data_IF_254262734261
#
_entry.id   IF_254262734261
#
_cell.length_a   1.000
_cell.length_b   1.000
_cell.length_c   1.000
_cell.angle_alpha   90.00
_cell.angle_beta   90.00
_cell.angle_gamma   90.00
#
_symmetry.space_group_name_H-M   'P 1'
#
loop_
_entity.id
_entity.type
_entity.pdbx_description
1 polymer ?
#
# COMPACT_ATOMS: atom_id res chain seq x y z
N UNK A 1 4.00 11.00 -16.16
CA UNK A 1 4.13 10.88 -14.62
C UNK A 1 2.95 9.92 -14.44
N UNK A 2 3.78 9.30 -13.07
CA UNK A 2 2.95 8.54 -12.26
C UNK A 2 3.21 8.49 -10.71
N UNK A 3 2.61 8.10 -10.25
CA UNK A 3 2.66 8.16 -8.88
C UNK A 3 1.94 6.90 -8.05
N UNK A 4 2.51 6.09 -6.93
CA UNK A 4 1.80 5.60 -6.01
C UNK A 4 2.30 5.63 -4.31
N UNK A 5 2.34 4.92 -3.63
CA UNK A 5 1.88 4.23 -1.86
C UNK A 5 2.58 3.11 -1.78
N UNK A 6 3.61 3.52 -0.79
CA UNK A 6 4.42 1.95 -0.14
C UNK A 6 4.17 2.14 1.14
N UNK A 7 2.71 1.62 1.91
CA UNK A 7 2.97 1.26 2.63
C UNK A 7 4.30 0.18 3.72
N UNK A 8 4.87 0.74 4.74
CA UNK A 8 6.01 0.27 5.70
C UNK A 8 5.76 0.31 6.98
N UNK A 9 5.32 -0.80 7.41
CA UNK A 9 5.57 -1.13 8.92
C UNK A 9 7.06 -2.08 9.75
N UNK A 10 6.77 -1.53 10.78
CA UNK A 10 7.96 -1.96 11.98
C UNK A 10 7.43 -3.41 12.53
N UNK A 11 7.91 -5.00 11.91
CA UNK A 11 8.23 -5.54 13.19
C UNK A 11 9.03 -6.63 13.09
N UNK A 12 9.57 -6.53 14.80
CA UNK A 12 10.54 -7.62 15.26
C UNK A 12 11.77 -6.87 15.11
N UNK A 13 11.56 -5.18 14.65
CA UNK A 13 12.85 -4.27 14.80
C UNK A 13 13.01 -4.35 13.12
N UNK A 14 12.32 -4.97 12.01
CA UNK A 14 12.47 -4.89 10.89
C UNK A 14 11.57 -4.31 9.91
N UNK A 15 12.22 -3.25 8.77
CA UNK A 15 11.18 -2.78 7.91
C UNK A 15 10.00 -3.97 7.32
N UNK A 16 8.91 -3.73 7.11
CA UNK A 16 8.38 -4.85 6.47
C UNK A 16 7.62 -3.96 5.06
N UNK A 17 7.58 -4.23 4.23
CA UNK A 17 7.20 -3.48 2.96
C UNK A 17 5.72 -3.97 2.15
N UNK A 18 4.55 -3.64 1.99
CA UNK A 18 3.57 -4.17 1.78
C UNK A 18 3.36 -4.14 0.06
N UNK A 19 3.26 -4.78 -0.58
CA UNK A 19 3.40 -5.09 -1.92
C UNK A 19 1.88 -5.72 -2.38
N UNK A 20 1.41 -5.07 -3.63
CA UNK A 20 0.39 -5.76 -4.04
C UNK A 20 1.14 -6.78 -5.44
N UNK A 21 0.16 -7.71 -5.57
CA UNK A 21 0.60 -8.30 -7.16
C UNK A 21 -0.59 -7.99 -7.83
N UNK A 22 -0.20 -7.20 -9.02
CA UNK A 22 -1.04 -7.13 -10.90
C UNK A 22 -1.71 -8.44 -10.78
N UNK A 23 -3.11 -8.55 -11.18
CA UNK A 23 -3.62 -9.30 -11.81
C UNK A 23 -3.65 -9.46 -13.08
N UNK A 24 -3.53 -8.82 -13.72
CA UNK A 24 -2.86 -9.07 -15.55
C UNK A 24 -1.83 -9.29 -15.53
N UNK A 25 -0.38 -9.56 -14.52
CA UNK A 25 0.49 -9.82 -15.07
C UNK A 25 0.94 -10.93 -14.31
N UNK A 26 0.83 -11.08 -12.78
CA UNK A 26 1.10 -11.64 -11.78
C UNK A 26 2.36 -11.02 -11.08
N UNK A 27 2.78 -9.83 -11.88
CA UNK A 27 4.51 -9.04 -10.59
C UNK A 27 3.31 -8.55 -9.65
N UNK A 28 4.92 -8.13 -8.84
CA UNK A 28 4.56 -7.31 -7.65
C UNK A 28 4.87 -5.91 -8.41
N UNK A 29 4.28 -5.20 -7.06
CA UNK A 29 4.65 -3.40 -7.13
C UNK A 29 3.91 -2.75 -5.87
N UNK A 30 3.92 -1.52 -5.77
CA UNK A 30 3.44 -0.70 -5.29
C UNK A 30 1.90 -0.74 -5.35
N UNK A 31 1.10 0.65 -4.79
CA UNK A 31 -0.25 0.57 -4.96
C UNK A 31 -0.08 1.94 -5.63
N UNK A 32 -0.17 2.26 -7.39
CA UNK A 32 -0.21 3.37 -7.78
C UNK A 32 -0.40 3.45 -9.12
N UNK A 33 -0.10 4.22 -10.21
CA UNK A 33 -0.31 4.33 -11.61
C UNK A 33 -0.13 5.26 -12.48
N UNK A 34 -1.22 5.98 -13.54
CA UNK A 34 -0.36 7.31 -14.14
C UNK A 34 -1.41 8.51 -13.70
N UNK A 35 -0.69 9.65 -13.56
CA UNK A 35 -1.46 10.68 -13.14
C UNK A 35 -2.27 10.87 -14.59
N UNK A 36 -3.55 11.19 -13.60
CA UNK A 36 -4.91 12.02 -14.58
C UNK A 36 -4.64 13.54 -14.94
N UNK A 37 -5.27 13.87 -15.66
CA UNK A 37 -5.07 15.41 -16.58
C UNK A 37 -5.66 16.25 -15.09
N UNK A 38 -4.96 17.09 -14.73
CA UNK A 38 -5.19 18.13 -13.93
C UNK A 38 -4.89 17.92 -12.08
N UNK A 39 -4.70 16.12 -11.90
CA UNK A 39 -3.90 15.83 -10.28
C UNK A 39 -2.30 16.24 -10.29
N UNK A 40 -2.05 16.47 -9.08
CA UNK A 40 -0.70 16.33 -8.30
C UNK A 40 -0.49 15.19 -8.15
N UNK A 41 1.29 14.75 -8.29
CA UNK A 41 1.67 13.31 -7.54
C UNK A 41 0.79 12.86 -6.42
N UNK A 42 0.88 13.82 -5.26
CA UNK A 42 0.01 12.72 -4.15
C UNK A 42 -1.42 12.05 -4.38
N UNK A 43 -1.75 13.28 -5.23
CA UNK A 43 -3.73 12.79 -5.49
C UNK A 43 -3.27 11.76 -6.14
N UNK A 44 -2.65 11.64 -7.32
CA UNK A 44 -2.54 10.72 -7.83
C UNK A 44 -1.97 8.99 -7.13
N UNK A 45 -1.21 9.39 -5.89
CA UNK A 45 -0.94 8.32 -5.03
C UNK A 45 -2.04 7.70 -4.32
N UNK A 46 -2.72 8.70 -3.95
CA UNK A 46 -3.78 8.39 -3.30
C UNK A 46 -5.07 8.08 -3.88
N UNK A 47 -5.63 8.87 -5.02
CA UNK A 47 -6.50 7.97 -5.94
C UNK A 47 -6.23 6.35 -6.01
N UNK A 48 -5.11 6.16 -6.72
CA UNK A 48 -4.54 4.58 -6.92
C UNK A 48 -4.64 3.47 -5.84
N UNK A 49 -3.86 4.22 -4.49
CA UNK A 49 -3.46 3.70 -3.61
C UNK A 49 -4.87 3.41 -2.39
N UNK A 50 -5.73 4.09 -2.61
CA UNK A 50 -7.53 3.80 -2.09
C UNK A 50 -8.03 3.04 -3.12
N UNK A 51 -7.65 3.08 -4.70
CA UNK A 51 -8.10 1.75 -5.35
C UNK A 51 -8.49 0.84 -5.25
N UNK A 52 -6.41 0.65 -5.55
CA UNK A 52 -6.23 -0.66 -5.62
C UNK A 52 -5.90 -1.49 -4.38
N UNK A 53 -5.70 -1.02 -3.42
CA UNK A 53 -6.23 -1.53 -1.97
C UNK A 53 -7.67 -1.80 -1.79
N UNK A 54 -8.76 -1.22 -2.16
CA UNK A 54 -10.14 -1.47 -2.20
C UNK A 54 -10.41 -0.88 -0.54
N UNK A 55 -10.15 0.66 -0.61
CA UNK A 55 -10.06 1.13 0.63
C UNK A 55 -9.83 0.19 2.12
N UNK A 56 -9.10 -0.58 2.21
CA UNK A 56 -8.50 -1.20 3.54
C UNK A 56 -7.69 -0.30 3.86
N UNK A 57 -7.03 0.24 3.63
CA UNK A 57 -6.62 1.53 4.39
C UNK A 57 -7.74 2.64 4.99
N UNK A 58 -8.63 2.86 4.26
CA UNK A 58 -9.70 4.02 4.77
C UNK A 58 -10.11 4.58 3.29
N UNK A 59 -10.63 5.83 3.12
CA UNK A 59 -10.87 6.61 2.04
C UNK A 59 -9.59 7.09 1.48
N UNK A 60 -9.45 8.15 0.39
CA UNK A 60 -8.63 8.88 -0.16
C UNK A 60 -8.40 9.58 0.99
N UNK A 61 -9.43 10.33 1.63
CA UNK A 61 -9.12 11.54 2.27
C UNK A 61 -7.87 11.09 3.49
N UNK A 62 -8.59 9.42 4.09
CA UNK A 62 -7.92 9.13 5.35
C UNK A 62 -6.82 8.53 4.59
N UNK A 63 -6.21 8.25 3.62
CA UNK A 63 -5.24 7.52 3.04
C UNK A 63 -4.08 9.02 3.20
N UNK A 64 -4.68 10.29 2.58
CA UNK A 64 -4.13 11.14 2.31
C UNK A 64 -3.58 11.78 3.49
N UNK A 65 -4.21 11.94 4.80
CA UNK A 65 -4.06 12.08 6.17
C UNK A 65 -2.62 11.24 6.60
N UNK A 66 -2.78 10.35 6.63
CA UNK A 66 -2.07 8.92 6.87
C UNK A 66 -0.86 9.03 6.21
N UNK A 67 -1.05 9.22 5.29
CA UNK A 67 0.44 9.80 4.23
C UNK A 67 1.09 10.82 5.08
N UNK A 68 0.79 12.28 4.89
CA UNK A 68 0.98 13.22 6.01
C UNK A 68 1.37 13.17 7.11
N UNK A 69 0.92 12.51 7.85
CA UNK A 69 1.29 11.85 9.21
C UNK A 69 2.42 11.15 9.40
N UNK A 70 2.74 10.30 8.33
CA UNK A 70 3.77 9.10 8.67
C UNK A 70 4.19 8.94 7.39
N UNK A 71 4.68 9.99 6.69
CA UNK A 71 5.75 9.86 5.45
C UNK A 71 7.27 9.73 6.33
N UNK A 72 7.86 8.84 5.86
CA UNK A 72 9.12 8.89 5.55
C UNK A 72 10.52 9.03 5.11
N UNK A 73 9.28 8.90 3.57
CA UNK A 73 10.24 9.31 2.01
C UNK A 73 9.79 9.21 1.19
N UNK A 74 10.19 10.20 0.35
CA UNK A 74 9.27 10.31 -1.00
C UNK A 74 10.65 10.13 -2.42
N UNK A 75 10.73 8.57 -2.53
CA UNK A 75 11.32 8.36 -4.07
C UNK A 75 11.39 8.56 -5.28
N UNK A 76 11.88 9.05 -6.01
CA UNK A 76 11.44 9.24 -7.36
C UNK A 76 12.48 8.31 -8.42
N UNK A 77 12.28 7.45 -9.01
CA UNK A 77 12.45 6.60 -10.54
C UNK A 77 12.06 7.34 -11.44
N UNK A 78 12.66 7.69 -12.22
CA UNK A 78 12.34 8.42 -13.54
C UNK A 78 11.24 9.35 -13.24
N UNK A 79 10.06 8.89 -14.14
CA UNK A 79 8.92 9.83 -14.18
C UNK A 79 7.50 9.14 -13.19
N UNK A 80 8.23 8.45 -12.04
CA UNK A 80 7.07 7.65 -10.94
C UNK A 80 7.77 8.30 -9.58
N UNK A 81 6.73 8.55 -8.89
CA UNK A 81 7.18 9.15 -7.57
C UNK A 81 6.32 7.97 -6.66
N UNK A 82 7.29 7.47 -5.56
CA UNK A 82 6.68 6.53 -4.51
C UNK A 82 6.91 7.01 -3.43
N UNK A 83 5.49 7.41 -2.61
CA UNK A 83 5.10 8.06 -1.14
C UNK A 83 4.94 6.36 -0.31
N UNK A 84 6.14 6.78 0.32
CA UNK A 84 6.78 5.75 1.75
C UNK A 84 6.18 6.24 2.89
N UNK A 85 4.87 5.59 4.23
CA UNK A 85 4.38 5.80 4.55
C UNK A 85 4.44 4.72 5.84
N UNK A 86 4.63 5.23 7.45
CA UNK A 86 4.13 4.36 7.97
C UNK A 86 3.05 4.13 8.91
N UNK A 87 2.55 2.68 8.85
CA UNK A 87 1.18 1.66 8.80
C UNK A 87 1.49 1.15 10.29
N UNK A 88 0.65 0.64 11.32
CA UNK A 88 0.54 -0.73 11.81
C UNK A 88 1.08 -1.99 11.60
N UNK A 89 1.94 -2.98 12.01
CA UNK A 89 1.93 -4.13 11.27
C UNK A 89 0.79 -4.86 11.78
N UNK A 90 0.45 -5.25 10.73
CA UNK A 90 -1.19 -6.48 10.90
C UNK A 90 -1.05 -7.45 9.63
N UNK A 91 -0.47 -8.52 10.33
CA UNK A 91 -0.30 -9.85 9.32
C UNK A 91 -1.66 -10.43 8.42
N UNK A 92 -3.06 -10.01 9.39
CA UNK A 92 -4.37 -10.18 8.81
C UNK A 92 -5.03 -9.29 7.90
N UNK A 93 -4.54 -7.84 7.51
CA UNK A 93 -4.60 -7.24 6.42
C UNK A 93 -4.52 -8.22 5.15
N UNK A 94 -3.55 -8.56 4.88
CA UNK A 94 -3.36 -9.35 3.16
C UNK A 94 -3.99 -10.57 3.67
N UNK A 95 -4.38 -11.21 4.49
CA UNK A 95 -5.49 -12.18 4.82
C UNK A 95 -6.75 -11.79 4.41
N UNK A 96 -7.54 -10.72 5.11
CA UNK A 96 -8.77 -10.59 4.61
C UNK A 96 -8.70 -9.81 3.20
N UNK A 97 -7.94 -9.09 2.32
CA UNK A 97 -7.90 -8.61 1.33
C UNK A 97 -7.79 -9.75 0.52
N UNK A 98 -7.18 -10.70 0.74
CA UNK A 98 -7.04 -11.91 -0.48
C UNK A 98 -8.14 -12.65 -0.62
N UNK A 99 -9.07 -12.83 0.79
CA UNK A 99 -9.97 -13.42 0.89
C UNK A 99 -11.27 -12.42 0.25
N UNK A 100 -11.61 -11.55 0.37
CA UNK A 100 -12.20 -10.48 -0.34
C UNK A 100 -11.74 -10.64 -1.57
N UNK A 101 -10.64 -10.57 -2.40
CA UNK A 101 -10.38 -10.82 -3.60
C UNK A 101 -10.80 -12.07 -4.23
N UNK A 102 -10.79 -12.72 -3.56
CA UNK A 102 -11.26 -14.71 -3.77
C UNK A 102 -12.54 -14.43 -4.08
N UNK A 103 -13.40 -14.07 -2.80
CA UNK A 103 -15.10 -13.59 -2.99
C UNK A 103 -15.23 -12.80 -3.79
N UNK A 104 -14.60 -12.34 -4.33
CA UNK A 104 -14.96 -11.59 -5.41
C UNK A 104 -14.96 -11.48 -6.70
N UNK A 105 -13.59 -12.57 -6.92
CA UNK A 105 -13.78 -13.30 -8.13
C UNK A 105 -14.30 -14.90 -8.45
N UNK A 106 -15.18 -15.68 -7.08
CA UNK A 106 -16.23 -16.46 -7.52
C UNK A 106 -17.77 -15.65 -7.63
N UNK A 107 -17.69 -14.65 -6.78
CA UNK A 107 -19.33 -14.60 -6.88
C UNK A 107 -19.37 -13.52 -7.96
N UNK A 108 -18.63 -12.25 -8.07
CA UNK A 108 -18.84 -11.32 -8.57
C UNK A 108 -17.56 -11.16 -9.73
N UNK A 109 -17.55 -12.07 -10.61
CA UNK A 109 -16.60 -12.54 -12.08
C UNK A 109 -16.90 -11.15 -12.56
N UNK A 110 -17.99 -10.70 -13.08
CA UNK A 110 -18.49 -9.20 -13.96
C UNK A 110 -17.50 -8.01 -13.60
N UNK A 111 -17.98 -7.92 -12.26
CA UNK A 111 -17.05 -6.69 -11.41
C UNK A 111 -15.73 -7.07 -11.64
N UNK A 112 -14.79 -7.83 -11.11
CA UNK A 112 -13.19 -8.19 -11.33
C UNK A 112 -12.87 -8.13 -12.50
N UNK A 113 -14.01 -8.68 -13.50
CA UNK A 113 -13.26 -8.54 -14.79
C UNK A 113 -13.77 -7.47 -15.69
N UNK A 114 -14.68 -6.14 -15.29
CA UNK A 114 -15.05 -5.04 -15.31
C UNK A 114 -13.70 -4.00 -15.50
N UNK A 115 -13.50 -3.70 -16.70
CA UNK A 115 -12.21 -2.90 -17.38
C UNK A 115 -12.40 -1.32 -16.90
N UNK A 116 -13.78 -0.63 -16.31
CA UNK A 116 -14.23 0.34 -16.13
C UNK A 116 -13.76 0.89 -14.63
N UNK A 117 -13.79 0.02 -13.51
CA UNK A 117 -13.48 0.46 -12.36
C UNK A 117 -12.23 -0.51 -11.98
N UNK A 118 -11.29 0.54 -11.06
CA UNK A 118 -10.12 0.04 -10.82
C UNK A 118 -9.80 -0.71 -9.66
N UNK A 119 -11.03 -0.96 -8.88
CA UNK A 119 -11.39 -2.20 -8.18
C UNK A 119 -10.92 -3.58 -8.58
N UNK A 120 -9.59 -4.35 -7.76
CA UNK A 120 -9.39 -5.57 -7.66
C UNK A 120 -8.24 -5.47 -8.59
N UNK A 121 -7.69 -4.81 -9.39
CA UNK A 121 -6.64 -5.00 -9.85
C UNK A 121 -5.42 -5.40 -9.04
N UNK A 122 -5.13 -5.29 -8.02
CA UNK A 122 -4.32 -6.27 -7.18
C UNK A 122 -5.07 -7.44 -6.83
N UNK A 123 -4.79 -8.60 -7.25
CA UNK A 123 -5.09 -10.12 -6.64
C UNK A 123 -4.74 -10.51 -5.33
N UNK A 124 -3.67 -9.69 -4.83
CA UNK A 124 -2.78 -10.38 -3.51
C UNK A 124 -2.34 -9.61 -2.79
N UNK A 125 -2.31 -9.36 -1.46
CA UNK A 125 -0.95 -8.36 -0.88
C UNK A 125 -0.69 -8.92 -0.42
N UNK A 126 0.86 -8.56 -0.06
CA UNK A 126 1.74 -9.72 1.09
C UNK A 126 2.99 -8.27 1.83
N UNK A 127 3.25 -8.58 2.91
CA UNK A 127 4.24 -8.09 3.60
C UNK A 127 5.71 -9.01 2.93
N UNK A 128 6.94 -8.20 2.73
CA UNK A 128 8.23 -8.44 2.29
C UNK A 128 8.91 -7.75 3.62
N UNK A 129 9.87 -8.74 3.77
CA UNK A 129 11.23 -8.13 3.94
C UNK A 129 12.12 -7.56 3.03
N UNK A 130 13.15 -6.50 3.72
CA UNK A 130 14.64 -6.30 2.68
C UNK A 130 14.65 -7.72 1.84
N UNK A 131 15.21 -8.78 2.77
CA UNK A 131 15.75 -9.96 2.08
C UNK A 131 14.96 -10.56 0.57
N UNK A 132 13.76 -10.88 1.47
CA UNK A 132 12.55 -11.30 0.23
C UNK A 132 12.35 -10.47 -0.76
N UNK A 133 12.57 -9.08 -0.40
CA UNK A 133 12.33 -8.34 -2.12
C UNK A 133 13.51 -8.44 -3.28
N UNK A 134 14.93 -8.44 -2.19
CA UNK A 134 15.99 -8.39 -2.46
C UNK A 134 16.48 -9.77 -3.73
N UNK A 135 15.87 -11.30 -3.10
CA UNK A 135 15.89 -12.33 -3.51
C UNK A 135 14.85 -12.95 -4.49
N UNK A 136 13.91 -12.11 -4.46
CA UNK A 136 12.69 -12.23 -5.29
C UNK A 136 12.61 -11.17 -6.29
N UNK A 137 13.41 -10.43 -6.46
CA UNK A 137 13.22 -9.36 -7.13
C UNK A 137 12.83 -9.64 -8.42
N UNK A 138 13.27 -10.89 -9.37
CA UNK A 138 12.42 -10.92 -10.36
C UNK A 138 10.63 -11.13 -10.48
N UNK A 139 9.94 -11.36 -9.19
CA UNK A 139 8.52 -11.62 -9.36
C UNK A 139 8.32 -10.40 -9.16
N UNK A 140 8.91 -9.05 -9.42
CA UNK A 140 8.52 -7.42 -9.30
C UNK A 140 8.08 -6.85 -10.54
N UNK A 141 7.27 -6.13 -10.84
CA UNK A 141 7.54 -5.12 -12.65
C UNK A 141 8.67 -4.85 -12.81
N UNK A 142 8.93 -5.17 -14.20
CA UNK A 142 10.34 -4.72 -14.51
C UNK A 142 11.22 -3.05 -14.10
N UNK A 143 9.96 -2.44 -14.26
CA UNK A 143 10.40 -0.54 -13.90
C UNK A 143 10.64 -0.78 -12.24
N UNK A 144 10.18 -1.39 -11.37
CA UNK A 144 9.86 -1.61 -9.80
C UNK A 144 10.99 -2.03 -9.61
N UNK A 145 11.57 -2.98 -10.29
CA UNK A 145 12.70 -3.43 -9.65
C UNK A 145 14.15 -2.32 -9.67
N UNK A 146 13.93 -1.24 -10.26
CA UNK A 146 14.98 -0.12 -9.87
C UNK A 146 15.09 0.42 -8.73
N UNK A 147 13.53 0.53 -8.00
CA UNK A 147 13.05 1.16 -6.97
C UNK A 147 13.08 -0.44 -6.20
N UNK A 148 13.36 -1.62 -5.96
CA UNK A 148 13.66 -1.99 -5.05
C UNK A 148 15.07 -1.93 -5.02
N UNK A 149 15.92 -2.03 -6.00
CA UNK A 149 17.46 -1.43 -5.33
C UNK A 149 17.23 -0.60 -4.83
N UNK A 150 16.84 0.88 -4.95
CA UNK A 150 16.98 2.17 -4.02
C UNK A 150 16.88 1.28 -2.72
N UNK A 151 15.56 0.95 -2.67
CA UNK A 151 14.84 0.31 -1.31
C UNK A 151 15.90 -0.55 -0.27
N UNK A 152 16.08 -1.10 -1.00
CA UNK A 152 17.27 -2.19 -0.21
C UNK A 152 18.80 -1.30 0.18
N UNK A 153 18.86 -0.34 -0.75
CA UNK A 153 20.61 0.91 -0.63
C UNK A 153 19.95 1.34 1.00
N UNK A 154 18.63 1.96 0.71
CA UNK A 154 18.58 3.28 1.75
C UNK A 154 17.63 2.45 3.01
N UNK A 155 17.57 1.05 3.06
CA UNK A 155 16.91 0.41 4.41
C UNK A 155 17.40 1.02 5.23
N UNK A 156 18.53 0.81 6.28
CA UNK A 156 19.16 1.36 7.21
C UNK A 156 18.25 2.72 7.20
N UNK A 157 18.20 3.70 6.51
CA UNK A 157 17.81 5.33 6.47
C UNK A 157 15.92 5.05 7.21
N UNK A 158 15.33 4.20 6.30
CA UNK A 158 13.99 4.02 6.29
C UNK A 158 13.81 3.21 7.50
N UNK A 159 14.91 2.17 8.29
CA UNK A 159 14.47 1.62 9.36
C UNK A 159 14.37 2.74 10.39
N UNK A 160 15.71 4.15 10.34
CA UNK A 160 15.69 4.64 11.23
C UNK A 160 15.01 5.52 11.35
N UNK A 161 14.08 5.91 10.39
CA UNK A 161 13.25 7.14 10.21
C UNK A 161 12.20 6.10 10.28
N UNK A 162 11.48 5.16 10.47
CA UNK A 162 10.02 4.41 10.98
C UNK A 162 10.34 4.03 12.37
N UNK A 163 11.66 3.93 12.90
CA UNK A 163 11.60 3.91 14.40
C UNK A 163 11.29 5.76 15.32
N UNK A 164 11.49 6.56 14.45
CA UNK A 164 11.40 8.09 15.12
C UNK A 164 9.56 8.15 14.67
N UNK A 165 9.08 7.73 13.86
CA UNK A 165 7.85 8.39 13.13
C UNK A 165 6.85 7.89 13.57
N UNK A 166 5.55 8.26 14.36
CA UNK A 166 4.63 7.82 14.63
C UNK A 166 3.69 7.27 13.28
N UNK A 167 2.94 6.13 13.62
CA UNK A 167 1.74 5.71 13.16
C UNK A 167 0.57 6.76 13.27
N UNK A 168 0.09 7.07 12.41
CA UNK A 168 -1.38 7.93 12.20
C UNK A 168 -2.29 6.94 13.13
N UNK A 169 -2.99 7.70 14.25
CA UNK A 169 -3.75 6.88 15.01
C UNK A 169 -5.57 6.82 13.89
N UNK A 170 -5.85 5.68 14.29
CA UNK A 170 -6.83 4.78 13.04
C UNK A 170 -8.08 5.49 14.33
N UNK A 171 -8.96 6.57 13.72
CA UNK A 171 -10.10 7.14 14.19
C UNK A 171 -11.24 6.12 14.53
N UNK A 172 -11.68 4.95 13.99
CA UNK A 172 -12.20 4.19 14.17
C UNK A 172 -12.79 3.33 14.95
N UNK A 173 -11.19 3.50 16.12
CA UNK A 173 -11.30 2.98 17.36
C UNK A 173 -11.89 3.51 18.58
N UNK A 174 -11.54 5.01 18.79
CA UNK A 174 -12.22 6.30 19.67
C UNK A 174 -13.47 6.38 19.94
N UNK A 175 -14.17 6.16 19.05
CA UNK A 175 -15.92 7.12 19.04
C UNK A 175 -16.42 5.94 19.27
N UNK A 176 -16.57 4.49 19.34
CA UNK A 176 -17.86 3.91 19.08
C UNK A 176 -17.78 2.56 20.25
N UNK A 177 -16.86 3.08 21.55
CA UNK A 177 -17.21 2.30 22.92
C UNK A 177 -17.82 3.25 23.47
N UNK A 178 -19.46 3.63 23.52
CA UNK A 178 -19.99 3.73 24.53
C UNK A 178 -20.77 2.72 25.16
N UNK A 179 -20.17 2.15 25.87
CA UNK A 179 -20.76 1.40 26.43
C UNK A 179 -21.93 1.87 27.16
N UNK A 180 -23.04 1.26 26.74
CA UNK A 180 -24.43 1.30 27.26
C UNK A 180 -23.97 0.69 28.74
N UNK A 181 -24.22 0.98 29.62
CA UNK A 181 -24.62 0.59 31.12
C UNK A 181 -26.03 0.15 30.72
N UNK A 182 -26.51 -0.99 31.02
CA UNK A 182 -27.76 -0.99 31.21
C UNK A 182 -28.34 -1.03 32.80
N UNK A 183 -28.58 -0.48 32.93
CA UNK A 183 -30.13 0.35 34.53
C UNK A 183 -30.36 -1.00 34.73
#
# INVERSE_FOLDING_TARGET
>A
MGAGILPVSLYKGHVMFLFGKERATGLWSDFGGSTERGETEIQTAVREGSEELNGFYGSGEDLFDKINYSLLNKLYYDSYATYIFRVDYDKSVPKYFNNNNKFAEYYLPNIVSGRKNSLFEKSEIRWFTMEEMRDQKRMFRPFYRSIINILVHDYITLRSNAKNVNVYPDKAYSENVRVVRAS
#
